data_IF_085377346950
#
_entry.id   IF_085377346950
#
_cell.length_a   1.000
_cell.length_b   1.000
_cell.length_c   1.000
_cell.angle_alpha   90.00
_cell.angle_beta   90.00
_cell.angle_gamma   90.00
#
_symmetry.space_group_name_H-M   'P 1'
#
loop_
_entity.id
_entity.type
_entity.pdbx_description
1 polymer ?
#
# COMPACT_ATOMS: atom_id res chain seq x y z
N UNK A 1 -4.61 4.56 -2.94
CA UNK A 1 -4.37 4.95 -4.40
C UNK A 1 -5.74 5.31 -5.36
N UNK A 2 -5.49 6.05 -6.36
CA UNK A 2 -6.82 5.40 -7.53
C UNK A 2 -5.88 4.42 -8.57
N UNK A 3 -6.70 3.67 -9.15
CA UNK A 3 -6.37 2.45 -9.71
C UNK A 3 -5.56 3.70 -11.58
N UNK A 4 -5.93 4.84 -11.44
CA UNK A 4 -4.87 5.08 -12.89
C UNK A 4 -3.16 5.42 -12.23
N UNK A 5 -3.24 5.89 -11.21
CA UNK A 5 -1.84 6.63 -10.49
C UNK A 5 -0.77 4.96 -10.81
N UNK A 6 -0.91 3.93 -10.06
CA UNK A 6 -0.72 2.59 -9.99
C UNK A 6 -0.13 2.21 -11.56
N UNK A 7 -1.22 2.50 -13.09
CA UNK A 7 -1.03 2.16 -13.75
C UNK A 7 0.53 2.59 -14.62
N UNK A 8 0.99 3.88 -14.38
CA UNK A 8 1.66 4.49 -14.90
C UNK A 8 3.02 4.60 -14.15
N UNK A 9 3.12 4.05 -13.04
CA UNK A 9 4.34 3.50 -12.44
C UNK A 9 4.98 2.82 -12.80
N UNK A 10 6.61 2.97 -12.96
CA UNK A 10 7.45 1.47 -13.33
C UNK A 10 7.66 0.72 -12.18
N UNK A 11 7.85 -0.62 -12.16
CA UNK A 11 8.20 -1.54 -11.54
C UNK A 11 8.81 -0.83 -10.03
N UNK A 12 10.39 -0.55 -10.13
CA UNK A 12 10.57 0.70 -9.25
C UNK A 12 9.76 1.18 -8.40
N UNK A 13 9.24 2.47 -8.63
CA UNK A 13 7.73 2.92 -7.95
C UNK A 13 7.03 2.43 -7.52
N UNK A 14 6.61 1.39 -7.84
CA UNK A 14 5.62 0.65 -7.31
C UNK A 14 6.62 -0.47 -5.91
N UNK A 15 7.76 -0.70 -5.99
CA UNK A 15 7.85 -1.11 -5.25
C UNK A 15 8.44 -0.54 -4.13
N UNK A 16 8.73 0.92 -4.10
CA UNK A 16 8.91 1.93 -3.43
C UNK A 16 7.58 2.41 -2.66
N UNK A 17 6.44 2.65 -3.71
CA UNK A 17 5.21 2.42 -2.60
C UNK A 17 4.93 1.57 -2.02
N UNK A 18 4.93 0.29 -2.24
CA UNK A 18 5.08 -0.99 -1.54
C UNK A 18 5.72 -0.80 -0.17
N UNK A 19 6.88 -0.33 -0.27
CA UNK A 19 7.49 0.16 1.09
C UNK A 19 6.96 1.47 2.33
N UNK A 20 6.99 2.19 1.07
CA UNK A 20 5.72 3.27 2.26
C UNK A 20 4.83 2.86 3.00
N UNK A 21 3.73 2.16 1.80
CA UNK A 21 2.67 1.70 3.16
C UNK A 21 2.60 0.56 3.77
N UNK A 22 3.55 -0.11 3.72
CA UNK A 22 4.08 -1.26 4.82
C UNK A 22 4.84 -0.34 6.36
N UNK A 23 5.50 0.91 6.05
CA UNK A 23 5.70 1.66 7.08
C UNK A 23 4.81 2.44 7.80
N UNK A 24 4.39 2.86 6.75
CA UNK A 24 2.37 3.82 7.21
C UNK A 24 1.64 2.90 8.23
N UNK A 25 1.49 1.47 7.56
CA UNK A 25 1.02 0.38 8.43
C UNK A 25 1.95 -0.10 9.77
N UNK A 26 2.41 -0.24 9.67
CA UNK A 26 3.91 -0.28 11.06
C UNK A 26 3.26 0.67 12.22
N UNK A 27 3.44 2.20 11.33
CA UNK A 27 3.11 3.15 12.31
C UNK A 27 1.87 3.18 12.66
N UNK A 28 0.82 2.65 12.14
CA UNK A 28 -0.73 2.50 12.56
C UNK A 28 -0.92 1.58 13.43
N UNK A 29 -0.36 0.68 13.36
CA UNK A 29 -0.06 -0.43 13.96
C UNK A 29 0.53 -0.57 15.81
N UNK A 30 1.64 0.41 15.56
CA UNK A 30 2.07 0.61 16.45
C UNK A 30 1.17 1.69 17.16
N UNK A 31 0.74 2.65 16.90
CA UNK A 31 -0.39 3.93 17.06
C UNK A 31 -1.48 2.95 17.75
N UNK A 32 -1.86 1.72 17.41
CA UNK A 32 -2.93 1.00 17.54
C UNK A 32 -3.03 0.49 19.32
N UNK A 33 -1.69 0.41 19.71
CA UNK A 33 -1.27 -0.25 20.64
C UNK A 33 -1.64 0.70 22.02
N UNK A 34 -1.04 1.74 21.62
CA UNK A 34 -0.73 2.69 22.66
C UNK A 34 -1.98 3.84 22.96
N UNK A 35 -2.88 3.98 21.77
CA UNK A 35 -4.14 5.02 21.78
C UNK A 35 -5.16 4.48 20.97
N UNK A 36 -6.33 4.60 21.46
CA UNK A 36 -7.60 4.66 20.61
C UNK A 36 -7.29 5.32 18.90
N UNK A 37 -7.30 4.35 17.71
CA UNK A 37 -7.09 4.91 16.78
C UNK A 37 -8.56 5.67 16.42
N UNK A 38 -7.92 7.07 15.92
CA UNK A 38 -8.88 8.04 15.98
C UNK A 38 -9.38 7.43 14.25
N UNK A 39 -8.63 6.93 13.26
CA UNK A 39 -9.27 6.11 11.99
C UNK A 39 -8.37 5.07 11.49
N UNK A 40 -9.41 3.37 12.25
CA UNK A 40 -9.52 2.56 12.12
C UNK A 40 -9.27 2.07 10.84
N UNK A 41 -10.09 2.55 9.76
CA UNK A 41 -10.52 2.42 8.51
C UNK A 41 -9.33 2.32 7.48
N UNK A 42 -8.47 3.96 7.69
CA UNK A 42 -7.17 3.87 7.32
C UNK A 42 -6.04 2.80 6.86
N UNK A 43 -6.56 2.02 8.20
CA UNK A 43 -5.37 0.86 7.94
C UNK A 43 -6.00 -0.67 6.77
N UNK A 44 -7.76 -0.36 6.72
CA UNK A 44 -8.22 -1.15 5.94
C UNK A 44 -7.76 -0.57 4.55
N UNK A 45 -7.86 0.85 4.25
CA UNK A 45 -7.52 1.20 2.67
C UNK A 45 -6.58 0.85 2.27
N UNK A 46 -5.14 1.28 3.11
CA UNK A 46 -3.76 1.09 3.12
C UNK A 46 -3.91 -0.40 3.08
N UNK A 47 -4.24 -1.51 3.32
CA UNK A 47 -4.56 -3.07 3.14
C UNK A 47 -4.65 -3.11 2.05
N UNK A 48 -5.81 -2.58 1.62
CA UNK A 48 -6.24 -2.55 -0.35
C UNK A 48 -5.46 -1.68 -1.24
N UNK A 49 -4.68 -1.18 -0.92
CA UNK A 49 -3.68 -0.42 -1.72
C UNK A 49 -3.08 -1.04 -1.65
N UNK A 50 -1.86 -1.80 -0.77
CA UNK A 50 -1.26 -2.57 -0.94
C UNK A 50 -1.24 -3.80 -1.65
N UNK A 51 -2.24 -4.02 -1.96
CA UNK A 51 -2.70 -5.68 -2.57
C UNK A 51 -2.77 -5.20 -4.44
N UNK A 52 -3.24 -3.65 -4.30
CA UNK A 52 -3.30 -3.03 -5.56
C UNK A 52 -1.83 -3.20 -6.43
N UNK A 53 -0.77 -2.34 -5.52
CA UNK A 53 0.56 -2.54 -5.89
C UNK A 53 1.31 -3.68 -6.22
N UNK A 54 1.16 -4.88 -5.21
CA UNK A 54 1.50 -5.92 -5.34
C UNK A 54 0.92 -6.73 -6.41
N UNK A 55 -0.61 -6.68 -7.02
CA UNK A 55 -0.96 -7.00 -8.31
C UNK A 55 -0.55 -6.36 -9.49
N UNK A 56 -0.14 -5.34 -9.33
CA UNK A 56 0.19 -4.49 -10.83
C UNK A 56 1.53 -5.28 -10.98
N UNK A 57 2.61 -4.52 -9.45
CA UNK A 57 3.88 -5.81 -10.06
C UNK A 57 3.69 -7.19 -10.68
N UNK A 58 3.42 -7.65 -9.98
CA UNK A 58 2.94 -8.94 -10.53
C UNK A 58 2.53 -9.50 -12.06
N UNK A 59 1.54 -8.69 -12.31
CA UNK A 59 0.97 -8.44 -13.62
C UNK A 59 2.20 -7.82 -14.83
N UNK A 60 2.95 -6.70 -14.24
CA UNK A 60 4.18 -6.35 -14.84
C UNK A 60 5.66 -7.16 -15.11
N UNK A 61 5.99 -8.01 -14.19
CA UNK A 61 6.52 -9.38 -14.35
C UNK A 61 6.50 -10.57 -14.77
N UNK A 62 4.80 -10.79 -14.97
CA UNK A 62 4.32 -11.93 -16.07
C UNK A 62 4.27 -10.98 -16.90
N UNK A 63 4.94 -9.99 -17.26
CA UNK A 63 4.70 -9.69 -18.99
C UNK A 63 3.05 -9.52 -19.85
N UNK A 64 2.26 -9.66 -18.80
CA UNK A 64 0.60 -9.73 -19.34
C UNK A 64 0.23 -8.09 -19.07
#
# INVERSE_FOLDING_TARGET
MKKHDVKELDIKALKESEQKIREELMRLRLKKGFERLENPKRIKNLKKDLARVLTRVKELEKGL
#
